data_IF_674477485950
#
_entry.id   IF_674477485950
#
_cell.length_a   1.000
_cell.length_b   1.000
_cell.length_c   1.000
_cell.angle_alpha   90.00
_cell.angle_beta   90.00
_cell.angle_gamma   90.00
#
_symmetry.space_group_name_H-M   'P 1'
#
loop_
_entity.id
_entity.type
_entity.pdbx_description
1 polymer ?
#
# COMPACT_ATOMS: atom_id res chain seq x y z
N UNK A 1 2.61 -5.63 11.02
CA UNK A 1 2.15 -4.14 11.03
C UNK A 1 1.39 -3.73 11.62
N UNK A 2 1.47 -2.83 12.24
CA UNK A 2 0.83 -1.82 13.15
C UNK A 2 -0.14 -0.50 12.72
N UNK A 3 -0.99 0.28 13.25
CA UNK A 3 -1.46 1.21 13.11
C UNK A 3 -2.73 0.93 12.93
N UNK A 4 -4.30 1.50 12.20
CA UNK A 4 -5.20 1.86 11.91
C UNK A 4 -5.93 0.43 11.83
N UNK A 5 -6.50 -0.35 12.48
CA UNK A 5 -7.28 -1.39 11.90
C UNK A 5 -8.65 -1.26 11.91
N UNK A 6 -9.56 -0.93 11.58
CA UNK A 6 -11.07 -0.88 11.36
C UNK A 6 -11.55 -2.13 12.05
N UNK A 7 -12.61 -2.64 13.07
CA UNK A 7 -13.00 -3.88 13.61
C UNK A 7 -14.77 -3.30 13.32
N UNK A 8 -15.39 -3.96 12.90
CA UNK A 8 -16.71 -4.00 12.51
C UNK A 8 -17.60 -5.33 13.63
N UNK A 9 -18.41 -4.93 14.28
CA UNK A 9 -19.04 -5.34 15.49
C UNK A 9 -20.69 -5.26 15.44
N UNK A 10 -20.75 -6.68 14.99
CA UNK A 10 -22.64 -6.77 15.02
C UNK A 10 -23.10 -6.34 14.06
N UNK A 11 -24.03 -5.55 14.15
CA UNK A 11 -24.79 -4.96 12.88
C UNK A 11 -23.87 -3.74 11.74
N UNK A 12 -22.50 -2.75 12.13
CA UNK A 12 -22.12 -2.02 11.87
C UNK A 12 -20.93 -2.68 11.20
N UNK A 13 -20.70 -4.67 10.99
CA UNK A 13 -19.61 -5.36 9.96
C UNK A 13 -20.19 -5.37 8.78
N UNK A 14 -21.67 -4.51 8.01
CA UNK A 14 -22.24 -4.24 6.92
C UNK A 14 -21.69 -3.19 6.26
N UNK A 15 -21.12 -2.30 7.44
CA UNK A 15 -20.54 -1.28 6.65
C UNK A 15 -18.94 -1.22 6.28
N UNK A 16 -18.26 -2.25 6.59
CA UNK A 16 -16.86 -2.65 6.44
C UNK A 16 -16.33 -2.44 4.98
N UNK A 17 -16.90 -2.69 4.02
CA UNK A 17 -16.68 -2.68 2.77
C UNK A 17 -16.50 -1.41 1.98
N UNK A 18 -17.24 -0.01 2.62
CA UNK A 18 -16.68 1.07 2.55
C UNK A 18 -15.56 1.87 2.95
N UNK A 19 -15.28 0.78 4.07
CA UNK A 19 -13.88 1.42 4.84
C UNK A 19 -12.59 0.60 3.89
N UNK A 20 -12.79 -0.76 3.52
CA UNK A 20 -12.09 -1.67 2.76
C UNK A 20 -11.62 -0.69 1.85
N UNK A 21 -12.27 -0.11 0.92
CA UNK A 21 -12.18 0.65 -0.57
C UNK A 21 -11.66 2.03 -0.09
N UNK A 22 -11.80 2.84 0.98
CA UNK A 22 -11.20 4.16 1.62
C UNK A 22 -10.03 4.09 0.90
N UNK A 23 -9.09 5.19 1.23
CA UNK A 23 -8.13 5.48 0.90
C UNK A 23 -6.96 5.10 2.12
N UNK A 24 -5.93 4.60 2.33
CA UNK A 24 -5.11 4.54 3.33
C UNK A 24 -3.88 5.12 3.05
N UNK A 25 -3.58 5.74 4.20
CA UNK A 25 -2.26 6.24 3.93
C UNK A 25 -1.36 5.32 5.42
N UNK A 26 0.37 5.63 4.46
CA UNK A 26 1.36 4.33 5.87
C UNK A 26 2.30 5.31 5.82
N UNK A 27 2.81 4.90 7.08
CA UNK A 27 4.22 5.48 7.67
C UNK A 27 5.23 4.15 7.49
N UNK A 28 6.20 4.42 6.45
CA UNK A 28 7.51 3.09 6.82
C UNK A 28 8.77 3.42 6.68
N UNK A 29 9.23 2.99 6.79
CA UNK A 29 11.37 2.89 7.17
C UNK A 29 11.47 1.74 5.79
N UNK A 30 12.24 2.24 4.78
CA UNK A 30 13.18 1.71 3.72
C UNK A 30 14.31 1.63 3.93
N UNK A 31 14.81 0.09 3.93
CA UNK A 31 16.47 -0.26 4.03
C UNK A 31 16.86 -0.65 2.74
N UNK A 32 17.81 0.17 1.87
CA UNK A 32 18.76 -0.19 1.35
C UNK A 32 19.59 -0.64 1.30
N UNK A 33 20.14 -1.72 -0.03
CA UNK A 33 20.72 -2.51 0.32
C UNK A 33 22.53 -2.27 0.02
N UNK A 34 22.44 -0.71 0.11
CA UNK A 34 23.62 -0.15 -0.28
C UNK A 34 23.28 1.57 0.27
N UNK A 35 24.55 2.18 0.06
CA UNK A 35 24.13 3.49 0.52
C UNK A 35 23.69 4.84 -1.05
N UNK A 36 22.76 5.42 -0.78
CA UNK A 36 21.90 6.08 -2.00
C UNK A 36 22.00 7.42 -1.54
N UNK A 37 22.52 8.45 -2.14
CA UNK A 37 22.38 10.00 -1.93
C UNK A 37 20.88 9.77 -1.63
N UNK A 38 20.58 10.75 -1.02
CA UNK A 38 18.94 11.44 -0.45
C UNK A 38 18.24 11.97 -1.75
N UNK A 39 19.19 13.04 -2.84
CA UNK A 39 18.40 13.62 -3.53
C UNK A 39 18.31 13.00 -4.53
N UNK A 40 18.85 11.24 -4.71
CA UNK A 40 18.66 10.54 -5.78
C UNK A 40 17.32 9.87 -5.45
N UNK A 41 17.73 9.52 -4.44
CA UNK A 41 16.32 8.71 -3.80
C UNK A 41 14.83 9.56 -3.89
N UNK A 42 15.09 10.84 -3.56
CA UNK A 42 13.98 11.45 -3.71
C UNK A 42 13.51 11.38 -5.17
N UNK A 43 14.35 11.55 -6.26
CA UNK A 43 13.46 11.86 -7.72
C UNK A 43 13.18 10.35 -8.03
N UNK A 44 13.95 9.17 -7.35
CA UNK A 44 13.55 8.03 -7.75
C UNK A 44 11.93 7.68 -7.58
N UNK A 45 11.44 8.17 -5.99
CA UNK A 45 10.47 8.23 -5.47
C UNK A 45 9.29 8.62 -6.25
N UNK A 46 9.71 9.97 -6.94
CA UNK A 46 8.59 10.80 -7.71
C UNK A 46 8.27 9.77 -9.09
N UNK A 47 8.94 9.07 -9.28
CA UNK A 47 8.21 8.22 -10.42
C UNK A 47 7.28 6.99 -10.51
N UNK A 48 6.56 6.83 -8.21
CA UNK A 48 5.85 6.18 -7.93
C UNK A 48 4.94 7.07 -7.43
N UNK A 49 4.41 8.18 -7.78
CA UNK A 49 3.65 8.77 -7.67
C UNK A 49 2.49 8.52 -8.73
N UNK A 50 1.43 8.53 -8.24
CA UNK A 50 0.16 8.17 -9.01
C UNK A 50 -0.08 6.68 -9.38
N UNK A 51 -0.41 6.64 -11.16
CA UNK A 51 -0.66 5.33 -11.39
C UNK A 51 0.54 4.43 -11.57
N UNK A 52 0.76 3.80 -10.72
CA UNK A 52 1.64 2.32 -11.24
C UNK A 52 1.33 1.11 -11.38
N UNK A 53 2.15 0.26 -12.58
CA UNK A 53 1.76 -1.40 -12.44
C UNK A 53 2.73 -1.85 -11.10
N UNK A 54 1.52 -2.74 -11.14
CA UNK A 54 1.85 -4.06 -9.42
C UNK A 54 1.02 -5.33 -10.06
N UNK A 55 2.39 -6.12 -8.86
CA UNK A 55 1.81 -7.66 -9.13
C UNK A 55 1.84 -7.86 -7.69
N UNK A 56 0.81 -8.62 -7.63
CA UNK A 56 0.79 -8.92 -6.39
C UNK A 56 1.88 -9.60 -5.61
N UNK A 57 2.52 -9.76 -4.34
CA UNK A 57 3.57 -10.49 -3.96
C UNK A 57 2.84 -12.17 -4.01
N UNK A 58 3.70 -13.08 -3.90
CA UNK A 58 3.50 -14.45 -3.55
C UNK A 58 2.44 -15.13 -2.85
N UNK A 59 2.61 -14.27 -1.16
CA UNK A 59 1.85 -14.69 -0.64
C UNK A 59 1.00 -13.59 0.04
N UNK A 60 -0.71 -13.29 -0.99
CA UNK A 60 -1.19 -12.27 -1.06
C UNK A 60 -2.62 -13.02 -1.03
N UNK A 61 -3.73 -12.49 -0.65
CA UNK A 61 -5.43 -12.58 -0.72
C UNK A 61 -5.76 -13.01 -1.38
N UNK A 62 -5.44 -12.17 -2.90
CA UNK A 62 -5.70 -11.67 -3.96
C UNK A 62 -5.03 -12.08 -5.53
N UNK A 63 -5.94 -12.57 -6.39
CA UNK A 63 -5.76 -13.29 -7.56
C UNK A 63 -4.00 -12.30 -8.27
N UNK A 64 -2.97 -13.14 -8.40
CA UNK A 64 -1.72 -12.76 -8.74
C UNK A 64 -1.59 -12.62 -10.54
N UNK A 65 -2.13 -11.48 -10.73
CA UNK A 65 -2.37 -10.89 -12.03
C UNK A 65 -1.60 -9.18 -11.83
N UNK A 66 -0.98 -8.86 -12.98
CA UNK A 66 -0.46 -7.19 -13.21
C UNK A 66 -1.88 -6.51 -13.18
N UNK A 67 -1.66 -5.32 -12.42
CA UNK A 67 -2.93 -4.59 -12.19
C UNK A 67 -2.23 -2.99 -12.22
N UNK A 68 -3.13 -1.57 -12.35
CA UNK A 68 -2.58 -0.31 -11.97
C UNK A 68 -3.23 -0.09 -10.62
N UNK A 69 -2.67 0.41 -10.02
CA UNK A 69 -2.83 0.91 -8.61
C UNK A 69 -1.75 2.31 -8.44
N UNK A 70 -2.49 3.05 -7.80
CA UNK A 70 -2.59 4.88 -6.73
C UNK A 70 -2.27 4.71 -5.87
#
# INVERSE_FOLDING_TARGET
MTGVLPVGLANSTKVIGSVVHSVKEYVMLIQLHEYVPLSVLEKALENFKGKIYQKPPLRSSVKRTIRVRS
#
